data_IF_452799618047
#
_entry.id   IF_452799618047
#
_cell.length_a   1.000
_cell.length_b   1.000
_cell.length_c   1.000
_cell.angle_alpha   90.00
_cell.angle_beta   90.00
_cell.angle_gamma   90.00
#
_symmetry.space_group_name_H-M   'P 1'
#
loop_
_entity.id
_entity.type
_entity.pdbx_description
1 polymer ?
#
# COMPACT_ATOMS: atom_id res chain seq x y z
N UNK A 1 16.56 -6.23 -15.01
CA UNK A 1 14.62 -5.01 -14.35
C UNK A 1 14.25 -5.19 -15.43
N UNK A 2 12.93 -5.80 -16.16
CA UNK A 2 11.88 -5.01 -17.00
C UNK A 2 11.65 -3.69 -15.97
N UNK A 3 11.03 -3.08 -17.36
CA UNK A 3 10.05 -1.52 -17.05
C UNK A 3 8.85 -1.83 -16.89
N UNK A 4 7.99 -3.30 -16.83
CA UNK A 4 6.91 -3.53 -16.06
C UNK A 4 7.10 -3.56 -14.67
N UNK A 5 8.32 -3.92 -14.14
CA UNK A 5 8.66 -4.35 -12.27
C UNK A 5 7.81 -2.85 -11.93
N UNK A 6 8.77 -2.01 -12.26
CA UNK A 6 9.20 -1.01 -11.95
C UNK A 6 7.68 -0.04 -11.82
N UNK A 7 7.31 -0.36 -13.01
CA UNK A 7 6.02 0.52 -13.01
C UNK A 7 4.57 -0.36 -12.42
N UNK A 8 4.91 -1.38 -11.92
CA UNK A 8 3.71 -2.31 -10.83
C UNK A 8 4.01 -1.29 -9.33
N UNK A 9 5.30 0.07 -9.18
CA UNK A 9 5.52 0.60 -7.98
C UNK A 9 4.47 1.95 -7.89
N UNK A 10 4.37 2.38 -9.33
CA UNK A 10 3.98 3.54 -9.46
C UNK A 10 1.73 4.13 -8.68
N UNK A 11 1.68 2.75 -9.09
CA UNK A 11 0.25 3.06 -8.30
C UNK A 11 0.20 3.07 -6.94
N UNK A 12 1.06 2.22 -6.23
CA UNK A 12 1.34 2.14 -4.46
C UNK A 12 1.90 3.60 -4.67
N UNK A 13 2.57 4.22 -4.91
CA UNK A 13 3.38 5.71 -4.36
C UNK A 13 2.07 6.93 -4.47
N UNK A 14 1.23 6.45 -5.53
CA UNK A 14 0.35 7.57 -5.85
C UNK A 14 -0.56 7.22 -5.02
N UNK A 15 -1.08 6.52 -4.37
CA UNK A 15 -2.19 5.96 -3.46
C UNK A 15 -1.34 6.12 -1.81
N UNK A 16 -0.66 6.17 -1.66
CA UNK A 16 0.27 6.12 -0.19
C UNK A 16 0.35 7.55 0.04
N UNK A 17 1.10 8.24 -1.16
CA UNK A 17 1.16 9.40 -1.39
C UNK A 17 -0.39 10.48 -0.73
N UNK A 18 -1.04 10.52 -1.94
CA UNK A 18 -2.04 10.87 -1.46
C UNK A 18 -2.57 10.62 -0.18
N UNK A 19 -2.70 9.57 0.39
CA UNK A 19 -3.44 8.98 1.28
C UNK A 19 -2.13 9.35 2.59
N UNK A 20 -1.41 9.58 2.57
CA UNK A 20 -0.67 9.90 3.93
C UNK A 20 -0.67 11.50 3.85
N UNK A 21 -1.05 12.87 2.79
CA UNK A 21 -1.38 13.49 2.86
C UNK A 21 -2.79 14.51 3.18
N UNK A 22 -3.58 12.89 2.76
CA UNK A 22 -5.06 13.38 2.99
C UNK A 22 -5.81 12.98 4.28
N UNK A 23 -5.49 12.20 4.62
CA UNK A 23 -5.88 11.63 5.94
C UNK A 23 -6.37 12.10 7.17
N UNK A 24 -5.00 13.08 7.45
CA UNK A 24 -5.05 13.61 8.06
C UNK A 24 -6.00 15.14 8.45
N UNK A 25 -6.88 14.73 7.24
CA UNK A 25 -7.89 16.08 6.58
C UNK A 25 -8.97 15.15 6.67
N UNK A 26 -9.42 14.16 7.62
CA UNK A 26 -10.02 13.56 7.53
C UNK A 26 -11.11 13.05 5.58
N UNK A 27 -9.95 13.18 4.75
CA UNK A 27 -9.97 12.33 3.67
C UNK A 27 -9.46 11.40 3.30
N UNK A 28 -10.63 10.33 2.77
CA UNK A 28 -10.65 9.32 2.49
C UNK A 28 -10.54 8.29 1.03
N UNK A 29 -10.29 7.61 0.57
CA UNK A 29 -10.57 7.25 -0.63
C UNK A 29 -11.73 6.42 -0.75
N UNK A 30 -12.78 6.78 -1.35
CA UNK A 30 -14.40 6.36 -1.00
C UNK A 30 -14.82 5.20 -2.58
N UNK A 31 -15.78 4.61 -2.38
CA UNK A 31 -16.16 4.37 -3.80
C UNK A 31 -15.98 2.75 -4.24
N UNK A 32 -15.54 2.39 -5.44
CA UNK A 32 -14.96 2.04 -6.60
C UNK A 32 -13.37 1.84 -6.87
N UNK A 33 -12.97 3.09 -6.73
CA UNK A 33 -11.29 3.34 -6.76
C UNK A 33 -11.05 2.55 -5.48
N UNK A 34 -11.40 3.28 -3.90
CA UNK A 34 -10.77 2.61 -2.65
C UNK A 34 -10.58 0.91 -2.76
N UNK A 35 -12.10 0.18 -3.45
CA UNK A 35 -11.80 -1.05 -3.49
C UNK A 35 -10.97 -1.73 -4.49
N UNK A 36 -10.76 -0.97 -5.56
CA UNK A 36 -9.92 -1.58 -6.38
C UNK A 36 -8.03 -1.38 -6.10
N UNK A 37 -7.83 -0.13 -5.39
CA UNK A 37 -6.94 0.11 -4.76
C UNK A 37 -6.73 -1.09 -3.74
N UNK A 38 -7.21 -1.33 -2.98
CA UNK A 38 -7.24 -2.66 -1.89
C UNK A 38 -7.19 -3.66 -2.21
N UNK A 39 -7.52 -4.15 -3.27
CA UNK A 39 -7.30 -5.44 -3.83
C UNK A 39 -5.91 -4.81 -4.97
N UNK A 40 -5.54 -3.84 -5.35
CA UNK A 40 -3.98 -3.86 -6.09
C UNK A 40 -3.43 -4.01 -5.05
N UNK A 41 -3.18 -3.53 -4.06
CA UNK A 41 -2.07 -3.35 -2.84
C UNK A 41 -1.67 -4.54 -2.57
N UNK A 42 -2.70 -5.37 -2.48
CA UNK A 42 -2.82 -6.61 -1.85
C UNK A 42 -2.25 -7.71 -2.61
N UNK A 43 -2.66 -7.69 -4.40
CA UNK A 43 -1.77 -8.59 -4.93
C UNK A 43 -0.19 -8.04 -5.48
N UNK A 44 0.33 -6.32 -5.44
CA UNK A 44 1.39 -5.97 -4.92
C UNK A 44 2.04 -6.41 -4.38
N UNK A 45 1.44 -6.45 -3.12
CA UNK A 45 2.45 -7.56 -1.92
C UNK A 45 2.66 -9.11 -2.06
N UNK A 46 1.63 -9.79 -2.92
CA UNK A 46 1.74 -10.73 -2.97
C UNK A 46 2.74 -11.22 -4.17
N UNK A 47 2.70 -10.40 -4.84
CA UNK A 47 3.74 -10.16 -6.25
C UNK A 47 5.04 -9.88 -5.37
N UNK A 48 5.25 -9.00 -4.63
CA UNK A 48 6.24 -8.59 -4.08
C UNK A 48 7.04 -9.47 -3.15
N UNK A 49 6.79 -10.62 -2.58
CA UNK A 49 7.08 -11.53 -1.65
C UNK A 49 7.76 -12.59 -2.67
N UNK A 50 7.46 -12.43 -4.03
CA UNK A 50 8.42 -13.79 -5.47
C UNK A 50 9.68 -12.95 -5.68
N UNK A 51 9.92 -12.14 -5.19
CA UNK A 51 11.38 -11.08 -5.36
C UNK A 51 12.53 -11.39 -4.65
N UNK A 52 11.71 -12.19 -3.20
CA UNK A 52 12.39 -12.49 -2.49
C UNK A 52 13.49 -11.24 -1.48
N UNK A 53 13.20 -10.16 -1.60
CA UNK A 53 13.42 -9.04 -1.08
C UNK A 53 12.83 -8.23 0.42
N UNK A 54 13.53 -7.81 1.42
CA UNK A 54 13.15 -7.85 2.91
C UNK A 54 11.57 -8.40 3.35
N UNK A 55 11.67 -9.78 3.07
CA UNK A 55 10.59 -11.04 3.07
C UNK A 55 9.66 -10.60 4.29
N UNK A 56 10.42 -10.62 6.01
CA UNK A 56 9.21 -10.28 6.99
C UNK A 56 8.46 -9.12 6.62
N UNK A 57 9.17 -7.80 6.64
CA UNK A 57 8.34 -6.73 6.60
C UNK A 57 7.42 -6.76 5.11
N UNK A 58 7.71 -7.52 3.87
CA UNK A 58 6.66 -7.65 2.90
C UNK A 58 5.78 -8.10 2.75
N UNK A 59 5.98 -9.48 4.15
CA UNK A 59 4.69 -10.49 4.30
C UNK A 59 3.64 -10.06 5.46
N UNK A 60 4.51 -8.92 6.51
CA UNK A 60 3.68 -8.31 6.96
C UNK A 60 2.59 -7.22 6.62
N UNK A 61 3.03 -6.60 5.30
CA UNK A 61 2.36 -6.14 4.73
C UNK A 61 1.24 -6.58 3.61
N UNK A 62 1.93 -7.82 2.95
CA UNK A 62 0.91 -8.60 2.45
C UNK A 62 -0.11 -9.10 3.44
N UNK A 63 0.09 -9.44 4.36
CA UNK A 63 -0.93 -9.62 5.40
C UNK A 63 -2.13 -8.60 6.11
N UNK A 64 -1.57 -7.51 5.81
CA UNK A 64 -2.26 -6.32 6.16
C UNK A 64 -3.44 -6.45 4.96
N UNK A 65 -2.61 -6.30 4.23
CA UNK A 65 -3.09 -5.53 2.65
C UNK A 65 -4.61 -6.75 2.28
N UNK A 66 -4.34 -7.94 2.46
CA UNK A 66 -5.21 -9.03 2.17
C UNK A 66 -6.39 -8.92 2.97
N UNK A 67 -6.36 -8.60 4.41
CA UNK A 67 -6.90 -8.72 5.51
C UNK A 67 -7.95 -7.13 5.35
N UNK A 68 -7.06 -6.38 4.57
CA UNK A 68 -7.56 -4.94 4.67
C UNK A 68 -9.17 -4.73 3.32
N UNK A 69 -8.90 -6.13 2.09
CA UNK A 69 -9.82 -6.14 0.84
C UNK A 69 -11.01 -6.61 1.95
N UNK A 70 -11.57 -7.36 2.38
CA UNK A 70 -12.59 -7.28 3.18
C UNK A 70 -13.36 -6.05 3.50
N UNK A 71 -12.29 -5.51 4.43
CA UNK A 71 -12.50 -4.50 5.46
C UNK A 71 -13.46 -3.57 4.61
N UNK A 72 -12.31 -3.14 3.33
CA UNK A 72 -13.27 -2.16 2.00
C UNK A 72 -14.13 -2.61 1.31
N UNK A 73 -14.06 -3.42 1.52
CA UNK A 73 -15.80 -4.33 0.40
C UNK A 73 -17.13 -4.30 1.66
N UNK A 74 -16.80 -4.34 3.14
CA UNK A 74 -18.19 -3.81 4.17
C UNK A 74 -17.96 -2.40 4.62
N UNK A 75 -17.00 -1.27 4.18
CA UNK A 75 -17.39 -0.32 4.33
C UNK A 75 -16.86 0.17 6.13
N UNK A 76 -16.26 -0.55 6.43
CA UNK A 76 -15.62 -0.73 8.04
C UNK A 76 -15.20 0.55 8.41
N UNK A 77 -13.76 0.48 7.09
CA UNK A 77 -13.04 1.97 6.99
C UNK A 77 -13.43 3.54 7.15
N UNK A 78 -14.99 3.80 6.83
CA UNK A 78 -15.64 4.96 7.27
C UNK A 78 -16.06 4.97 8.73
N UNK A 79 -15.87 3.80 9.51
CA UNK A 79 -15.84 4.21 11.15
C UNK A 79 -14.08 4.51 11.75
N UNK A 80 -13.09 4.21 10.90
CA UNK A 80 -11.69 4.78 11.52
C UNK A 80 -11.11 6.24 11.11
N UNK A 81 -12.44 7.02 10.45
CA UNK A 81 -12.03 8.43 10.09
C UNK A 81 -11.19 9.08 11.30
N UNK A 82 -11.48 8.65 12.57
CA UNK A 82 -11.08 9.53 14.05
C UNK A 82 -9.85 8.84 13.71
N UNK A 83 -8.97 8.01 13.25
CA UNK A 83 -7.66 7.61 13.16
C UNK A 83 -7.17 8.39 11.95
N UNK A 84 -7.57 9.11 11.68
CA UNK A 84 -6.56 9.07 10.35
C UNK A 84 -5.24 10.19 10.55
N UNK A 85 -4.93 10.64 11.33
CA UNK A 85 -3.32 10.47 11.88
C UNK A 85 -2.73 9.50 12.31
N UNK A 86 -3.00 8.32 12.69
CA UNK A 86 -2.22 7.23 12.59
C UNK A 86 -2.37 6.16 11.53
N UNK A 87 -3.29 7.01 10.60
CA UNK A 87 -3.43 6.19 9.51
C UNK A 87 -2.50 6.64 8.70
N UNK A 88 -2.49 7.83 8.79
CA UNK A 88 -1.33 8.54 7.62
C UNK A 88 0.68 8.30 7.77
N UNK A 89 0.36 7.88 9.00
CA UNK A 89 1.83 7.28 9.88
C UNK A 89 2.33 6.21 8.86
N UNK A 90 1.14 5.37 8.98
CA UNK A 90 0.98 4.04 8.60
C UNK A 90 1.31 4.23 7.15
N UNK A 91 0.86 4.79 6.33
CA UNK A 91 1.08 4.95 5.11
C UNK A 91 2.12 5.55 4.81
N UNK A 92 2.36 6.58 5.56
CA UNK A 92 3.94 7.21 5.38
C UNK A 92 4.97 6.46 5.63
N UNK A 93 5.06 5.21 6.54
CA UNK A 93 6.11 4.15 6.79
C UNK A 93 6.00 3.13 5.46
N UNK A 94 4.73 3.08 5.04
CA UNK A 94 4.40 1.97 3.84
C UNK A 94 5.26 2.70 2.41
N UNK A 95 5.59 4.16 2.23
CA UNK A 95 5.89 5.11 1.28
C UNK A 95 7.76 4.54 1.58
N UNK A 96 8.20 5.02 2.63
CA UNK A 96 9.58 4.34 3.21
C UNK A 96 9.84 3.63 3.16
N UNK A 97 9.36 2.21 3.21
CA UNK A 97 9.15 0.76 2.62
C UNK A 97 9.07 0.50 1.45
N UNK A 98 8.40 0.59 0.48
CA UNK A 98 8.22 1.10 -1.15
C UNK A 98 9.53 1.42 -2.03
N UNK A 99 9.94 2.30 -1.01
CA UNK A 99 11.14 3.46 -1.49
C UNK A 99 12.52 2.31 -1.58
N UNK A 100 12.70 1.55 0.31
CA UNK A 100 13.25 0.57 0.07
C UNK A 100 13.38 -0.45 -0.95
N UNK A 101 11.88 -1.13 -0.99
CA UNK A 101 12.34 -2.39 -2.09
C UNK A 101 12.35 -2.06 -3.33
N UNK A 102 11.78 -0.67 -3.48
CA UNK A 102 12.50 -0.38 -5.22
C UNK A 102 13.62 -0.21 -5.49
N UNK A 103 14.45 0.23 -4.43
CA UNK A 103 15.71 0.41 -4.34
C UNK A 103 16.44 -1.05 -4.50
N UNK A 104 15.92 -2.11 -3.54
CA UNK A 104 16.41 -3.30 -3.56
C UNK A 104 16.64 -3.81 -4.74
N UNK A 105 15.12 -3.92 -5.66
CA UNK A 105 15.36 -4.47 -6.79
C UNK A 105 16.19 -3.84 -7.57
N UNK A 106 16.16 -2.25 -8.01
CA UNK A 106 17.32 -1.72 -8.70
C UNK A 106 18.40 -2.10 -8.39
N UNK A 107 18.73 -2.48 -7.29
CA UNK A 107 20.30 -2.72 -6.98
C UNK A 107 20.78 -4.36 -7.44
N UNK A 108 19.68 -5.40 -7.20
CA UNK A 108 20.11 -6.47 -7.43
C UNK A 108 20.40 -6.69 -9.25
N UNK A 109 20.14 -6.03 -9.67
CA UNK A 109 20.52 -5.83 -11.33
C UNK A 109 21.45 -5.03 -11.94
#
# INVERSE_FOLDING_TARGET
>A
MDLLQVLLFIPMYVKHGWTALNSPRGRYPGGLAAKAAAVYEALFYIWALTLGLLVPVTALFAVIHFVGVPLYFGGYLSRYSRYGKAYAVFEAAELLYLAALLAAVLLRH
#
